data_IF_969157382383
#
_entry.id   IF_969157382383
#
_cell.length_a   1.000
_cell.length_b   1.000
_cell.length_c   1.000
_cell.angle_alpha   90.00
_cell.angle_beta   90.00
_cell.angle_gamma   90.00
#
_symmetry.space_group_name_H-M   'P 1'
#
loop_
_entity.id
_entity.type
_entity.pdbx_description
1 polymer ?
#
# COMPACT_ATOMS: atom_id res chain seq x y z
N UNK A 1 4.23 17.73 -29.45
CA UNK A 1 3.07 17.27 -28.22
C UNK A 1 3.77 18.43 -27.63
N UNK A 2 2.59 19.81 -26.76
CA UNK A 2 2.83 20.73 -25.85
C UNK A 2 3.31 20.32 -24.88
N UNK A 3 4.70 20.26 -23.78
CA UNK A 3 4.56 20.48 -22.54
C UNK A 3 3.88 21.75 -22.23
N UNK A 4 2.78 21.28 -21.00
CA UNK A 4 2.40 22.23 -20.38
C UNK A 4 3.35 22.64 -19.27
N UNK A 5 3.19 23.95 -19.63
CA UNK A 5 4.49 24.64 -18.21
C UNK A 5 3.48 24.22 -17.18
N UNK A 6 4.18 23.72 -16.11
CA UNK A 6 3.01 23.97 -14.64
C UNK A 6 3.20 25.32 -14.13
N UNK A 7 1.99 26.03 -14.06
CA UNK A 7 1.86 26.86 -13.18
C UNK A 7 2.47 27.18 -11.72
N UNK A 8 2.55 28.03 -10.98
CA UNK A 8 3.08 28.43 -9.63
C UNK A 8 2.08 27.88 -8.88
N UNK A 9 0.26 28.57 -9.80
CA UNK A 9 -0.52 27.79 -9.04
C UNK A 9 -0.92 26.51 -8.43
N UNK A 10 -0.06 25.74 -9.54
CA UNK A 10 -0.46 24.42 -9.04
C UNK A 10 0.97 23.80 -8.58
N UNK A 11 1.76 24.49 -7.80
CA UNK A 11 3.02 23.83 -7.59
C UNK A 11 2.16 24.52 -5.65
N UNK A 12 1.66 25.59 -5.67
CA UNK A 12 0.90 26.01 -4.65
C UNK A 12 0.49 24.92 -3.72
N UNK A 13 -0.88 24.68 -4.72
CA UNK A 13 -1.97 23.73 -4.68
C UNK A 13 -1.69 22.56 -4.00
N UNK A 14 -0.46 21.56 -4.73
CA UNK A 14 -0.35 20.52 -4.68
C UNK A 14 0.72 20.31 -3.30
N UNK A 15 1.57 21.70 -3.09
CA UNK A 15 1.61 21.78 -1.38
C UNK A 15 1.23 21.87 -0.13
N UNK A 16 -0.11 22.99 -0.83
CA UNK A 16 -0.92 22.31 0.20
C UNK A 16 -2.21 21.33 0.67
N UNK A 17 -2.17 20.30 -0.53
CA UNK A 17 -2.64 18.63 -0.31
C UNK A 17 -1.93 18.00 -0.04
N UNK A 18 -0.42 18.23 -0.12
CA UNK A 18 0.38 16.68 0.49
C UNK A 18 1.44 17.21 1.20
N UNK A 19 1.22 18.49 1.32
CA UNK A 19 2.12 19.96 2.51
C UNK A 19 2.21 19.62 3.99
N UNK A 20 0.48 19.96 4.06
CA UNK A 20 0.03 20.13 5.11
C UNK A 20 -1.03 19.35 6.08
N UNK A 21 -1.35 18.16 5.54
CA UNK A 21 -2.32 17.39 6.07
C UNK A 21 -1.53 16.79 7.00
N UNK A 22 -1.97 16.74 8.53
CA UNK A 22 -1.28 16.11 9.77
C UNK A 22 -2.05 15.53 10.47
N UNK A 23 -1.82 14.25 10.80
CA UNK A 23 -2.76 13.41 11.84
C UNK A 23 -2.62 14.10 13.09
N UNK A 24 -4.03 13.84 13.65
CA UNK A 24 -4.93 13.77 15.31
C UNK A 24 -3.39 12.61 16.03
N UNK A 25 -3.20 13.70 17.28
CA UNK A 25 -1.98 13.53 17.81
C UNK A 25 -2.63 11.74 18.45
N UNK A 26 -3.20 11.41 18.68
CA UNK A 26 -4.04 9.76 19.05
C UNK A 26 -3.72 9.11 17.86
N UNK A 27 -4.18 9.97 16.92
CA UNK A 27 -4.06 8.58 15.38
C UNK A 27 -2.65 8.21 15.10
N UNK A 28 -1.82 9.28 15.33
CA UNK A 28 -0.15 9.27 14.87
C UNK A 28 0.24 8.55 15.83
N UNK A 29 0.48 8.82 17.14
CA UNK A 29 0.25 7.63 18.55
C UNK A 29 -0.04 5.86 17.89
N UNK A 30 -1.10 5.56 17.74
CA UNK A 30 -1.10 4.21 17.42
C UNK A 30 -0.52 3.96 15.95
N UNK A 31 -0.40 4.84 15.22
CA UNK A 31 0.30 4.35 13.51
C UNK A 31 1.77 4.20 14.12
N UNK A 32 2.28 5.41 14.42
CA UNK A 32 4.06 5.16 14.75
C UNK A 32 4.07 4.01 15.49
N UNK A 33 2.91 3.10 16.47
CA UNK A 33 3.45 2.33 16.92
C UNK A 33 3.03 0.85 16.54
N UNK A 34 2.03 0.81 15.54
CA UNK A 34 1.73 -0.11 14.61
C UNK A 34 2.91 -0.38 13.75
N UNK A 35 3.55 0.74 13.17
CA UNK A 35 5.02 0.41 12.35
C UNK A 35 6.41 0.29 13.17
N UNK A 36 6.32 0.81 14.01
CA UNK A 36 7.74 0.93 15.11
C UNK A 36 7.64 -0.91 15.33
N UNK A 37 6.21 -1.28 15.35
CA UNK A 37 5.94 -2.72 15.54
C UNK A 37 6.20 -4.10 14.47
N UNK A 38 5.95 -3.29 13.57
CA UNK A 38 6.28 -3.82 12.40
C UNK A 38 7.75 -3.98 11.82
N UNK A 39 8.69 -2.62 11.79
CA UNK A 39 9.87 -2.50 11.99
C UNK A 39 10.25 -3.71 12.83
N UNK A 40 9.97 -4.09 14.12
CA UNK A 40 10.51 -4.97 14.96
C UNK A 40 10.31 -6.52 14.68
N UNK A 41 9.64 -6.60 13.70
CA UNK A 41 9.26 -7.69 13.63
C UNK A 41 9.63 -7.86 12.21
N UNK A 42 10.58 -7.58 11.70
CA UNK A 42 11.04 -7.27 10.25
C UNK A 42 13.01 -7.40 10.66
N UNK A 43 12.78 -7.86 12.07
CA UNK A 43 14.34 -7.81 12.96
C UNK A 43 15.12 -8.22 11.16
N UNK A 44 14.52 -9.74 10.77
CA UNK A 44 15.70 -10.63 9.52
C UNK A 44 15.46 -9.54 8.17
N UNK A 45 14.77 -9.10 7.87
CA UNK A 45 14.74 -8.21 7.11
C UNK A 45 15.34 -6.72 7.11
N UNK A 46 16.31 -6.48 7.98
CA UNK A 46 16.81 -4.92 8.33
C UNK A 46 15.40 -3.78 8.95
N UNK A 47 14.87 -4.74 9.67
CA UNK A 47 13.56 -3.51 9.66
C UNK A 47 12.86 -3.36 8.68
N UNK A 48 12.57 -3.88 7.43
CA UNK A 48 11.84 -3.46 6.41
C UNK A 48 10.71 -3.50 6.27
N UNK A 49 9.25 -3.47 5.33
CA UNK A 49 8.32 -4.25 5.53
C UNK A 49 7.55 -3.24 4.22
N UNK A 50 6.68 -4.99 3.74
CA UNK A 50 5.71 -4.35 2.87
C UNK A 50 4.21 -4.17 3.12
N UNK A 51 3.92 -3.02 2.72
CA UNK A 51 2.54 -2.94 2.77
C UNK A 51 1.57 -3.17 1.45
N UNK A 52 0.45 -3.59 1.81
CA UNK A 52 -0.22 -4.63 0.89
C UNK A 52 -1.47 -4.08 0.58
N UNK A 53 -2.25 -3.11 -0.07
CA UNK A 53 -3.54 -2.51 -0.21
C UNK A 53 -4.47 -3.71 -0.54
N UNK A 54 -5.02 -4.39 0.10
CA UNK A 54 -5.75 -5.39 0.24
C UNK A 54 -7.25 -5.76 1.61
N UNK A 55 -8.53 -5.43 0.96
CA UNK A 55 -9.45 -5.44 1.70
C UNK A 55 -10.28 -6.03 1.15
N UNK A 56 -10.71 -7.48 1.14
CA UNK A 56 -11.89 -8.38 0.86
C UNK A 56 -12.51 -7.59 0.46
N UNK A 57 -13.25 -7.02 1.56
CA UNK A 57 -14.98 -6.23 0.93
C UNK A 57 -14.80 -5.54 -0.22
N UNK A 58 -13.55 -4.66 0.03
CA UNK A 58 -13.45 -3.47 -1.35
C UNK A 58 -13.14 -4.40 -2.63
N UNK A 59 -12.53 -5.46 -2.73
CA UNK A 59 -12.29 -6.36 -4.07
C UNK A 59 -13.39 -6.51 -4.08
N UNK A 60 -14.33 -7.05 -3.40
CA UNK A 60 -15.71 -7.79 -3.27
C UNK A 60 -16.83 -6.79 -4.35
N UNK A 61 -16.60 -5.34 -3.35
CA UNK A 61 -17.54 -4.75 -4.03
C UNK A 61 -17.38 -4.04 -5.41
N UNK A 62 -16.08 -4.42 -5.59
CA UNK A 62 -15.39 -4.09 -6.80
C UNK A 62 -15.36 -4.85 -8.10
N UNK A 63 -16.01 -6.17 -7.80
CA UNK A 63 -16.55 -7.20 -8.89
C UNK A 63 -15.34 -7.54 -9.24
N UNK A 64 -14.19 -7.89 -8.08
CA UNK A 64 -12.97 -8.12 -8.77
C UNK A 64 -13.10 -9.78 -8.98
N UNK A 65 -13.89 -10.68 -10.56
CA UNK A 65 -13.95 -11.46 -10.83
C UNK A 65 -12.98 -12.52 -11.05
N UNK A 66 -12.25 -13.66 -10.47
CA UNK A 66 -11.04 -14.17 -11.05
C UNK A 66 -11.49 -14.76 -12.74
N UNK A 67 -10.19 -14.70 -12.66
CA UNK A 67 -9.92 -15.61 -14.70
C UNK A 67 -10.01 -14.89 -16.05
N UNK A 68 -9.78 -13.60 -15.80
CA UNK A 68 -9.56 -12.82 -17.07
C UNK A 68 -7.94 -13.05 -17.18
N UNK A 69 -7.59 -13.96 -18.59
CA UNK A 69 -6.36 -13.64 -19.44
C UNK A 69 -5.61 -12.66 -19.84
N UNK A 70 -6.28 -11.37 -19.26
CA UNK A 70 -6.48 -9.80 -19.73
C UNK A 70 -5.06 -9.40 -19.38
N UNK A 71 -4.34 -8.99 -20.36
CA UNK A 71 -2.75 -8.00 -19.35
C UNK A 71 -2.97 -7.10 -18.21
N UNK A 72 -4.39 -6.94 -18.22
CA UNK A 72 -4.78 -5.44 -17.29
C UNK A 72 -5.95 -5.98 -16.19
N UNK A 73 -5.45 -7.04 -15.81
CA UNK A 73 -6.56 -7.06 -14.34
C UNK A 73 -6.21 -5.42 -13.20
N UNK A 74 -7.74 -5.23 -13.11
CA UNK A 74 -8.10 -4.19 -12.20
C UNK A 74 -7.56 -4.28 -10.71
N UNK A 75 -7.51 -5.65 -10.70
CA UNK A 75 -7.57 -6.12 -9.17
C UNK A 75 -6.92 -7.23 -9.18
N UNK A 76 -6.69 -7.80 -7.69
CA UNK A 76 -5.98 -9.02 -7.42
C UNK A 76 -6.09 -9.66 -6.14
N UNK A 77 -5.95 -11.07 -6.12
CA UNK A 77 -6.24 -11.82 -4.52
C UNK A 77 -4.88 -11.82 -4.17
N UNK A 78 -5.26 -12.41 -2.86
CA UNK A 78 -4.26 -12.85 -2.01
C UNK A 78 -3.15 -13.81 -2.56
N UNK A 79 -3.73 -14.72 -3.35
CA UNK A 79 -3.00 -15.85 -3.89
C UNK A 79 -2.11 -14.91 -5.34
N UNK A 80 -2.72 -14.49 -5.75
CA UNK A 80 -2.11 -13.44 -6.92
C UNK A 80 -0.74 -12.62 -6.34
N UNK A 81 -1.38 -11.89 -5.35
CA UNK A 81 -0.54 -11.10 -4.37
C UNK A 81 0.93 -11.86 -3.89
N UNK A 82 0.56 -12.71 -3.68
CA UNK A 82 1.17 -14.01 -2.81
C UNK A 82 2.35 -14.82 -3.90
N UNK A 83 1.85 -15.26 -5.04
CA UNK A 83 2.80 -15.20 -6.09
C UNK A 83 3.71 -14.27 -6.84
N UNK A 84 3.16 -13.11 -6.68
CA UNK A 84 3.41 -11.57 -7.57
C UNK A 84 4.97 -12.01 -6.57
N UNK A 85 5.13 -11.41 -5.22
CA UNK A 85 6.05 -10.94 -4.64
C UNK A 85 6.93 -12.11 -4.61
N UNK A 86 6.12 -13.72 -4.44
CA UNK A 86 7.46 -14.56 -4.24
C UNK A 86 8.48 -14.58 -6.29
N UNK A 87 7.55 -14.18 -7.00
CA UNK A 87 8.08 -14.07 -8.15
C UNK A 87 9.32 -12.82 -8.46
N UNK A 88 8.76 -11.73 -7.96
CA UNK A 88 9.74 -10.95 -7.75
C UNK A 88 11.12 -10.88 -6.93
N UNK A 89 10.82 -11.86 -5.98
CA UNK A 89 12.33 -12.39 -5.37
C UNK A 89 11.99 -11.51 -3.54
N UNK A 90 10.85 -12.03 -3.15
CA UNK A 90 10.49 -11.40 -1.70
C UNK A 90 10.77 -13.06 -1.08
N UNK A 91 11.23 -12.88 0.09
CA UNK A 91 11.73 -14.11 0.93
C UNK A 91 10.53 -14.15 1.91
N UNK A 92 10.26 -15.64 2.58
CA UNK A 92 9.08 -15.88 3.30
C UNK A 92 9.32 -15.53 4.60
N UNK A 93 10.32 -14.96 5.32
CA UNK A 93 10.86 -13.89 6.34
C UNK A 93 10.22 -12.44 6.29
N UNK A 94 9.74 -11.58 4.82
CA UNK A 94 9.09 -10.77 4.60
C UNK A 94 7.93 -10.65 5.54
N UNK A 95 7.91 -9.25 5.95
CA UNK A 95 6.83 -8.97 7.24
C UNK A 95 5.74 -8.06 5.98
N UNK A 96 4.75 -8.74 6.21
CA UNK A 96 3.56 -7.93 5.32
C UNK A 96 2.43 -7.11 6.46
N UNK A 97 2.09 -6.34 5.92
CA UNK A 97 1.25 -5.02 6.45
C UNK A 97 -0.11 -5.44 5.74
N UNK A 98 -1.43 -5.82 5.82
CA UNK A 98 -2.62 -6.02 4.83
C UNK A 98 -3.73 -4.46 5.41
N UNK A 99 -3.89 -3.77 4.51
CA UNK A 99 -5.11 -2.90 4.88
C UNK A 99 -6.38 -3.48 5.16
N UNK A 100 -6.10 -4.84 5.19
CA UNK A 100 -7.63 -5.61 6.01
C UNK A 100 -7.60 -5.21 7.25
N UNK A 101 -8.99 -4.99 8.39
CA UNK A 101 -8.99 -5.25 9.34
C UNK A 101 -8.66 -6.06 10.07
N UNK A 102 -9.76 -7.47 10.00
CA UNK A 102 -9.77 -8.97 10.72
C UNK A 102 -9.09 -9.31 9.45
N UNK A 103 -8.81 -11.02 10.38
CA UNK A 103 -8.11 -11.79 9.21
C UNK A 103 -9.33 -12.88 8.72
N UNK A 104 -9.07 -12.76 7.55
CA UNK A 104 -10.15 -13.57 6.87
C UNK A 104 -9.79 -15.24 6.04
N UNK A 105 -10.57 -15.74 5.79
CA UNK A 105 -9.54 -17.26 5.41
C UNK A 105 -9.32 -16.72 3.89
N UNK A 106 -9.77 -16.05 3.48
CA UNK A 106 -9.93 -15.61 2.14
C UNK A 106 -8.40 -15.27 1.53
N UNK A 107 -7.35 -14.29 2.64
CA UNK A 107 -6.19 -14.44 2.90
C UNK A 107 -4.68 -15.52 3.17
N UNK A 108 -5.37 -16.64 3.85
CA UNK A 108 -4.91 -17.75 4.44
C UNK A 108 -3.41 -17.69 3.30
N UNK A 109 -3.55 -18.08 1.71
CA UNK A 109 -2.49 -17.91 0.92
C UNK A 109 -1.62 -16.72 0.91
N UNK A 110 -1.85 -15.78 1.31
CA UNK A 110 -0.34 -15.35 1.86
C UNK A 110 0.34 -15.64 2.62
N UNK A 111 -0.49 -16.24 3.36
CA UNK A 111 0.12 -16.37 5.02
C UNK A 111 1.07 -17.98 5.28
N UNK A 112 0.20 -18.60 4.35
CA UNK A 112 1.27 -19.62 3.72
C UNK A 112 2.55 -19.87 2.81
N UNK A 113 2.66 -18.09 2.23
CA UNK A 113 3.80 -17.65 1.41
C UNK A 113 4.49 -17.10 2.46
N UNK A 114 3.83 -16.25 3.43
CA UNK A 114 4.41 -14.99 4.13
C UNK A 114 4.13 -15.32 5.45
N UNK A 115 4.49 -16.20 6.46
CA UNK A 115 3.90 -16.20 7.79
C UNK A 115 3.94 -14.81 8.55
N UNK A 116 4.44 -14.41 8.22
CA UNK A 116 4.47 -12.84 9.07
C UNK A 116 3.64 -11.80 8.22
N UNK A 117 2.50 -11.99 8.00
CA UNK A 117 1.79 -11.68 7.28
C UNK A 117 0.50 -10.67 8.86
N UNK A 118 0.31 -9.53 8.90
CA UNK A 118 -0.53 -8.85 9.91
C UNK A 118 -1.31 -8.23 9.26
N UNK A 119 -2.95 -8.25 9.72
CA UNK A 119 -3.58 -7.22 9.58
C UNK A 119 -3.68 -6.00 10.92
N UNK A 120 -4.39 -5.22 10.74
CA UNK A 120 -4.88 -4.37 12.01
C UNK A 120 -5.13 -4.92 13.08
N UNK A 121 -5.76 -5.38 12.86
CA UNK A 121 -6.16 -6.24 14.46
C UNK A 121 -5.09 -7.23 15.10
N UNK A 122 -4.11 -7.38 14.28
CA UNK A 122 -3.16 -8.36 14.32
C UNK A 122 -1.94 -7.30 15.60
N UNK A 123 -1.95 -6.46 14.73
CA UNK A 123 -0.63 -5.19 14.90
C UNK A 123 -0.97 -4.16 15.98
N UNK A 124 -2.42 -3.89 15.86
CA UNK A 124 -2.60 -2.70 17.09
C UNK A 124 -2.36 -2.93 18.33
N UNK A 125 -2.21 -2.00 19.07
CA UNK A 125 -1.77 -2.42 20.27
C UNK A 125 -3.37 -2.37 21.53
N UNK A 126 -3.31 -3.51 21.91
CA UNK A 126 -4.88 -4.51 22.80
C UNK A 126 -5.68 -3.44 22.53
N UNK A 127 -5.13 -2.06 23.88
CA UNK A 127 -5.90 -0.89 23.78
C UNK A 127 -6.31 0.01 23.53
N UNK A 128 -5.81 0.22 22.26
CA UNK A 128 -6.17 0.90 21.23
C UNK A 128 -7.22 0.38 20.52
N UNK A 129 -7.29 -0.67 20.43
CA UNK A 129 -8.36 -1.57 19.20
C UNK A 129 -10.16 -1.33 19.27
N UNK A 130 -10.12 -1.30 20.56
CA UNK A 130 -11.66 -0.66 20.77
C UNK A 130 -12.06 0.63 19.68
N UNK A 131 -11.17 1.43 19.67
CA UNK A 131 -11.76 3.00 19.68
C UNK A 131 -11.07 3.27 18.11
N UNK A 132 -10.33 2.33 17.78
CA UNK A 132 -9.79 2.53 16.30
C UNK A 132 -10.16 1.48 15.32
N UNK A 133 -10.86 0.04 15.96
CA UNK A 133 -11.35 -0.52 14.82
C UNK A 133 -12.59 -1.22 15.40
N UNK A 134 -13.68 0.23 15.35
CA UNK A 134 -14.93 0.28 15.25
C UNK A 134 -15.69 -0.06 14.04
N UNK A 135 -16.13 -0.64 13.63
CA UNK A 135 -17.09 -0.92 12.68
C UNK A 135 -18.14 0.28 12.47
N UNK A 136 -18.51 1.02 13.46
CA UNK A 136 -19.27 2.25 12.90
C UNK A 136 -18.14 3.57 12.39
N UNK A 137 -17.20 3.28 12.40
CA UNK A 137 -16.19 4.65 12.51
C UNK A 137 -15.08 3.92 11.16
N UNK A 138 -15.52 3.48 10.00
CA UNK A 138 -14.48 2.79 9.07
C UNK A 138 -13.62 3.81 8.24
N UNK A 139 -13.39 4.99 8.32
CA UNK A 139 -12.89 6.30 7.78
C UNK A 139 -11.85 6.60 8.58
N UNK A 140 -11.42 6.15 9.93
CA UNK A 140 -10.40 6.33 10.97
C UNK A 140 -9.19 4.86 10.43
N UNK A 141 -9.77 3.83 10.37
CA UNK A 141 -9.14 2.51 9.68
C UNK A 141 -8.14 2.95 8.30
N UNK A 142 -9.14 3.24 7.44
CA UNK A 142 -8.79 3.82 6.10
C UNK A 142 -7.55 5.09 6.35
N UNK A 143 -7.29 5.99 7.36
CA UNK A 143 -6.29 7.04 7.89
C UNK A 143 -5.58 6.23 8.07
N UNK A 144 -5.48 5.03 9.32
CA UNK A 144 -4.30 4.35 9.27
C UNK A 144 -3.67 3.86 8.38
N UNK A 145 -4.73 3.26 7.12
CA UNK A 145 -3.97 2.15 6.21
C UNK A 145 -3.09 3.60 5.25
N UNK A 146 -3.47 4.68 5.18
CA UNK A 146 -3.22 5.29 4.44
C UNK A 146 -1.58 6.09 4.99
N UNK A 147 -1.37 6.25 6.32
CA UNK A 147 -0.07 6.85 6.73
C UNK A 147 0.68 5.43 6.80
N UNK A 148 0.28 4.07 7.18
CA UNK A 148 1.14 2.88 7.29
C UNK A 148 1.44 2.33 5.66
N UNK A 149 0.72 2.63 4.74
CA UNK A 149 1.21 2.79 3.23
C UNK A 149 2.22 3.52 2.76
N UNK A 150 2.18 4.51 3.45
CA UNK A 150 3.15 5.59 3.26
C UNK A 150 4.15 5.52 3.58
N UNK A 151 4.14 5.00 4.76
CA UNK A 151 5.36 4.74 5.51
C UNK A 151 6.62 3.89 5.11
N UNK A 152 5.59 2.38 4.98
CA UNK A 152 6.22 0.88 4.70
C UNK A 152 7.49 1.26 3.48
N UNK A 153 8.50 0.53 3.26
CA UNK A 153 9.61 0.33 2.58
C UNK A 153 9.11 0.66 1.33
N UNK A 154 8.01 -0.96 0.79
CA UNK A 154 7.49 -0.98 -0.46
C UNK A 154 5.98 -0.76 -0.29
N UNK A 155 5.20 -0.39 -1.35
CA UNK A 155 3.72 -0.43 -1.56
C UNK A 155 3.27 -1.40 -2.46
N UNK A 156 2.43 -2.07 -2.19
CA UNK A 156 1.61 -3.01 -3.31
C UNK A 156 0.22 -2.91 -3.66
N UNK A 157 -0.47 -1.82 -3.99
CA UNK A 157 -1.77 -1.63 -4.33
C UNK A 157 -2.42 -3.26 -5.26
N UNK A 158 -3.24 -3.62 -4.18
CA UNK A 158 -3.80 -5.02 -4.75
C UNK A 158 -5.23 -4.38 -5.69
N UNK A 159 -5.72 -3.22 -5.63
CA UNK A 159 -6.36 -2.88 -6.68
C UNK A 159 -5.90 -1.24 -7.15
N UNK A 160 -6.33 -0.87 -8.54
CA UNK A 160 -6.32 0.43 -8.98
C UNK A 160 -7.36 1.38 -8.02
N UNK A 161 -6.96 2.64 -7.92
CA UNK A 161 -8.03 3.56 -7.51
C UNK A 161 -7.95 4.83 -6.45
N UNK A 162 -8.95 5.71 -5.95
CA UNK A 162 -8.02 6.73 -5.53
C UNK A 162 -7.12 6.68 -4.33
N UNK A 163 -7.15 5.39 -3.40
CA UNK A 163 -6.58 5.21 -2.45
C UNK A 163 -4.98 5.01 -2.84
N UNK A 164 -4.94 4.49 -3.83
CA UNK A 164 -3.68 4.04 -4.28
C UNK A 164 -3.13 4.90 -4.83
N UNK A 165 -3.52 6.40 -5.69
CA UNK A 165 -3.60 7.31 -6.30
C UNK A 165 -2.72 8.49 -4.82
N UNK A 166 -3.50 8.52 -3.63
CA UNK A 166 -3.62 9.12 -2.57
C UNK A 166 -1.91 8.56 -2.16
N UNK A 167 -2.10 7.23 -2.04
CA UNK A 167 -0.82 6.82 -1.57
C UNK A 167 0.63 7.03 -2.37
N UNK A 168 0.05 7.06 -3.51
CA UNK A 168 1.54 7.24 -4.70
C UNK A 168 2.02 8.61 -4.63
N UNK A 169 0.89 9.57 -4.19
CA UNK A 169 0.89 11.06 -4.08
C UNK A 169 2.32 11.07 -2.63
N UNK A 170 1.79 10.65 -1.59
CA UNK A 170 2.53 10.99 -0.37
C UNK A 170 3.76 10.35 -0.48
N UNK A 171 3.91 9.33 -1.07
CA UNK A 171 4.92 8.47 -0.88
C UNK A 171 5.96 9.40 -1.99
N UNK A 172 5.54 9.79 -2.86
CA UNK A 172 6.37 11.12 -4.18
C UNK A 172 6.96 11.76 -3.17
N UNK A 173 6.03 12.48 -2.74
CA UNK A 173 6.51 14.04 -1.49
C UNK A 173 7.22 13.96 -0.34
N UNK A 174 7.44 11.98 -0.21
CA UNK A 174 8.51 11.87 0.97
C UNK A 174 9.53 11.05 0.27
N UNK A 175 9.78 10.64 -0.86
CA UNK A 175 10.77 10.11 -1.83
C UNK A 175 10.89 8.81 -1.69
N UNK A 176 10.02 8.01 -1.12
CA UNK A 176 9.52 6.67 -0.91
C UNK A 176 8.62 5.97 -1.89
N UNK A 177 9.45 6.20 -3.19
CA UNK A 177 8.95 5.66 -4.52
C UNK A 177 9.07 4.61 -5.09
N UNK A 178 9.23 3.09 -4.11
CA UNK A 178 9.27 1.98 -3.88
C UNK A 178 7.81 1.44 -3.78
N UNK A 179 6.91 1.78 -5.50
CA UNK A 179 5.68 1.09 -5.28
C UNK A 179 5.68 0.19 -6.35
N UNK A 180 4.75 -1.16 -5.85
CA UNK A 180 5.41 -2.45 -7.04
C UNK A 180 3.24 -2.85 -7.51
N UNK A 181 3.23 -2.68 -8.48
CA UNK A 181 1.95 -2.44 -9.11
C UNK A 181 1.55 -4.12 -9.57
N UNK A 182 1.46 -4.86 -9.75
CA UNK A 182 1.36 -6.47 -9.79
C UNK A 182 0.85 -6.42 -11.04
N UNK A 183 1.41 -7.42 -11.76
CA UNK A 183 0.65 -7.72 -13.35
C UNK A 183 1.09 -8.61 -13.82
N UNK A 184 0.28 -9.61 -14.29
CA UNK A 184 0.16 -10.85 -15.18
C UNK A 184 1.84 -11.00 -16.26
N UNK A 185 2.05 -11.97 -15.78
CA UNK A 185 3.59 -11.71 -16.96
C UNK A 185 3.78 -13.24 -17.24
N UNK A 186 3.67 -13.52 -18.49
CA UNK A 186 4.32 -15.08 -18.74
C UNK A 186 5.89 -15.36 -18.71
N UNK A 187 6.48 -14.01 -18.25
CA UNK A 187 8.45 -13.96 -18.14
C UNK A 187 8.47 -14.69 -17.01
N UNK A 188 9.74 -15.25 -17.12
CA UNK A 188 10.25 -15.91 -15.80
C UNK A 188 11.47 -15.22 -15.16
N UNK A 189 11.76 -14.35 -15.97
CA UNK A 189 13.01 -13.71 -15.47
C UNK A 189 12.53 -12.22 -15.42
N UNK A 190 11.40 -11.69 -14.75
CA UNK A 190 10.92 -10.21 -14.69
C UNK A 190 11.62 -9.95 -13.04
N UNK A 191 12.17 -8.72 -13.16
CA UNK A 191 12.67 -7.91 -12.10
C UNK A 191 11.60 -7.13 -11.28
N UNK A 192 11.52 -7.03 -10.03
CA UNK A 192 11.41 -5.71 -9.26
C UNK A 192 10.98 -4.76 -9.89
N UNK A 193 11.83 -4.08 -11.28
CA UNK A 193 11.82 -2.86 -11.66
C UNK A 193 10.90 -2.95 -12.95
N UNK A 194 10.37 -3.81 -13.18
CA UNK A 194 10.03 -4.31 -14.45
C UNK A 194 7.89 -3.73 -13.90
N UNK A 195 8.02 -3.63 -12.76
CA UNK A 195 6.22 -3.62 -11.97
C UNK A 195 6.40 -1.96 -11.10
N UNK A 196 7.52 -1.40 -11.08
CA UNK A 196 7.09 0.15 -10.72
C UNK A 196 6.07 0.50 -10.97
N UNK A 197 5.40 1.40 -10.39
CA UNK A 197 4.39 2.33 -10.71
C UNK A 197 4.46 3.16 -11.69
N UNK A 198 3.29 3.29 -12.69
CA UNK A 198 3.12 3.98 -13.85
C UNK A 198 3.42 5.89 -13.15
N UNK A 199 2.92 6.11 -11.81
CA UNK A 199 3.09 6.87 -11.71
C UNK A 199 3.96 7.61 -10.95
N UNK A 200 5.52 6.67 -10.72
CA UNK A 200 6.82 6.75 -11.01
C UNK A 200 7.47 6.74 -12.26
N UNK A 201 7.31 5.58 -13.14
CA UNK A 201 8.12 5.75 -14.15
C UNK A 201 7.98 6.84 -15.38
N UNK A 202 6.64 7.42 -15.12
CA UNK A 202 5.93 8.19 -16.05
C UNK A 202 6.04 9.71 -15.61
N UNK A 203 6.12 9.80 -14.34
CA UNK A 203 6.11 10.90 -13.20
C UNK A 203 4.99 11.78 -13.44
N UNK A 204 3.53 11.40 -13.77
CA UNK A 204 2.43 11.54 -14.14
C UNK A 204 1.31 11.88 -12.98
N UNK A 205 2.40 11.93 -11.73
CA UNK A 205 1.34 12.20 -10.90
C UNK A 205 1.56 13.47 -10.22
N UNK A 206 -0.05 14.45 -9.92
CA UNK A 206 -0.12 15.53 -9.36
C UNK A 206 0.98 16.03 -8.45
N UNK A 207 1.80 14.97 -7.42
CA UNK A 207 2.90 15.38 -6.75
C UNK A 207 4.02 15.66 -7.23
N UNK A 208 4.18 15.29 -8.71
CA UNK A 208 5.58 15.97 -9.32
C UNK A 208 5.30 17.48 -9.33
N UNK A 209 4.19 18.31 -9.32
CA UNK A 209 4.25 19.88 -9.92
C UNK A 209 5.05 19.97 -8.29
N UNK A 210 4.49 19.48 -7.44
CA UNK A 210 4.96 20.38 -5.80
C UNK A 210 6.72 19.88 -5.87
N UNK A 211 6.73 18.90 -5.50
CA UNK A 211 8.11 17.92 -5.23
C UNK A 211 9.02 17.79 -6.14
N UNK A 212 9.38 18.18 -7.23
CA UNK A 212 10.09 17.88 -8.57
C UNK A 212 10.34 19.46 -9.50
#
# INVERSE_FOLDING_TARGET
MKKEEKSDADSFACLAMFGTLELQPEVREVVDSMVQRLGTLSWKSGGRFVAVDLRVDVLEKKGCRGNGDTRSKSCYHAREIAAFLRKIGFDKDTTIYLTQSRWERSLDPLKEFFPKTYTKESIMPVDKKGKFLDPKAPTIEEVIDFYICSQSDVFVPAISGLFYANVAGKRIASGKTEILVPAYTHDSSASADDYISHYITKKNHLAYSCFC
#
